data_IF_296004788778
#
_entry.id   IF_296004788778
#
_cell.length_a   1.000
_cell.length_b   1.000
_cell.length_c   1.000
_cell.angle_alpha   90.00
_cell.angle_beta   90.00
_cell.angle_gamma   90.00
#
_symmetry.space_group_name_H-M   'P 1'
#
loop_
_entity.id
_entity.type
_entity.pdbx_description
1 polymer ?
#
# COMPACT_ATOMS: atom_id res chain seq x y z
N UNK A 1 -28.37 -5.88 8.79
CA UNK A 1 -27.78 -5.07 7.33
C UNK A 1 -26.28 -5.26 7.83
N UNK A 2 -26.03 -5.57 6.77
CA UNK A 2 -24.47 -5.46 6.52
C UNK A 2 -23.85 -4.15 7.29
N UNK A 3 -22.76 -4.37 8.22
CA UNK A 3 -22.14 -3.12 9.00
C UNK A 3 -21.38 -2.49 8.36
N UNK A 4 -21.70 -1.18 7.28
CA UNK A 4 -21.08 -0.16 6.75
C UNK A 4 -19.75 -0.16 7.06
N UNK A 5 -19.28 0.01 8.21
CA UNK A 5 -18.54 0.31 9.17
C UNK A 5 -17.08 -0.62 8.63
N UNK A 6 -17.85 -1.88 8.01
CA UNK A 6 -16.57 -2.74 7.78
C UNK A 6 -16.26 -3.02 6.48
N UNK A 7 -16.34 -1.91 5.41
CA UNK A 7 -16.62 -2.17 3.84
C UNK A 7 -15.82 -1.17 3.55
N UNK A 8 -14.70 -1.13 2.25
CA UNK A 8 -13.64 -0.54 2.17
C UNK A 8 -13.69 -0.77 0.87
N UNK A 9 -14.20 0.41 0.03
CA UNK A 9 -14.52 0.43 -1.74
C UNK A 9 -12.78 0.84 -2.02
N UNK A 10 -12.29 0.33 -2.37
CA UNK A 10 -10.58 0.83 -2.89
C UNK A 10 -9.87 0.84 -4.20
N UNK A 11 -9.35 1.38 -4.76
CA UNK A 11 -8.82 1.66 -5.95
C UNK A 11 -7.36 1.29 -5.88
N UNK A 12 -6.79 0.53 -7.00
CA UNK A 12 -5.22 0.30 -6.90
C UNK A 12 -4.92 1.51 -8.40
N UNK A 13 -4.00 1.89 -7.81
CA UNK A 13 -3.73 3.21 -8.74
C UNK A 13 -2.01 3.28 -8.74
N UNK A 14 -1.26 3.65 -10.33
CA UNK A 14 -0.03 3.25 -10.32
C UNK A 14 0.76 3.84 -11.63
N UNK A 15 1.62 4.28 -11.64
CA UNK A 15 2.37 4.21 -13.33
C UNK A 15 2.49 2.89 -13.65
N UNK A 16 3.00 2.58 -15.22
CA UNK A 16 2.45 1.55 -16.17
C UNK A 16 3.84 0.28 -15.30
N UNK A 17 3.58 -0.26 -15.28
CA UNK A 17 4.26 -1.39 -14.73
C UNK A 17 4.92 -1.36 -13.66
N UNK A 18 4.44 -0.75 -12.60
CA UNK A 18 4.29 -0.82 -11.15
C UNK A 18 4.00 -2.01 -11.16
N UNK A 19 3.55 -3.16 -11.07
CA UNK A 19 2.98 -4.34 -10.84
C UNK A 19 1.45 -3.83 -9.93
N UNK A 20 0.49 -3.07 -10.43
CA UNK A 20 -0.85 -3.17 -9.72
C UNK A 20 -1.68 -4.39 -10.02
N UNK A 21 -1.62 -4.80 -10.93
CA UNK A 21 -2.61 -6.37 -11.56
C UNK A 21 -1.78 -7.41 -10.46
N UNK A 22 -0.17 -7.69 -10.44
CA UNK A 22 0.19 -8.79 -9.93
C UNK A 22 -0.38 -8.17 -7.99
N UNK A 23 -0.62 -7.22 -7.57
CA UNK A 23 -1.03 -6.99 -6.77
C UNK A 23 -2.33 -7.29 -5.84
N UNK A 24 -3.19 -6.95 -7.04
CA UNK A 24 -4.40 -7.17 -7.11
C UNK A 24 -4.64 -8.88 -7.18
N UNK A 25 -4.00 -9.22 -7.96
CA UNK A 25 -4.10 -11.11 -7.98
C UNK A 25 -3.69 -11.52 -6.50
N UNK A 26 -2.62 -11.02 -6.01
CA UNK A 26 -2.36 -11.01 -4.68
C UNK A 26 -3.07 -11.05 -3.31
N UNK A 27 -3.72 -9.77 -3.52
CA UNK A 27 -4.79 -9.60 -2.82
C UNK A 27 -6.02 -10.36 -2.70
N UNK A 28 -6.15 -10.94 -3.88
CA UNK A 28 -7.23 -12.09 -3.92
C UNK A 28 -6.75 -13.31 -3.90
N UNK A 29 -5.94 -13.90 -3.91
CA UNK A 29 -5.17 -14.77 -3.61
C UNK A 29 -5.45 -15.16 -1.94
N UNK A 30 -4.82 -14.10 -0.98
CA UNK A 30 -4.54 -14.33 0.68
C UNK A 30 -6.31 -13.73 1.20
N UNK A 31 -7.03 -13.62 0.17
CA UNK A 31 -8.31 -13.38 1.02
C UNK A 31 -9.27 -14.56 0.23
N UNK A 32 -8.41 -15.56 -0.09
CA UNK A 32 -9.07 -16.73 -0.39
C UNK A 32 -9.79 -16.68 -1.47
N UNK A 33 -9.98 -15.87 -2.38
CA UNK A 33 -10.74 -15.59 -3.74
C UNK A 33 -10.59 -16.12 -4.72
N UNK A 34 -9.23 -16.36 -5.01
CA UNK A 34 -8.19 -18.01 -5.91
C UNK A 34 -7.88 -18.77 -5.48
N UNK A 35 -7.53 -19.81 -6.22
CA UNK A 35 -6.59 -20.78 -5.11
C UNK A 35 -5.41 -20.83 -5.90
N UNK A 36 -5.29 -20.16 -7.08
CA UNK A 36 -3.88 -20.14 -7.84
C UNK A 36 -3.14 -18.77 -8.16
N UNK A 37 -2.04 -18.21 -7.89
CA UNK A 37 -1.72 -17.13 -8.26
C UNK A 37 -1.57 -17.43 -9.86
N UNK A 38 -1.59 -16.55 -10.87
CA UNK A 38 -0.72 -16.42 -12.38
C UNK A 38 -0.13 -14.97 -12.20
N UNK A 39 0.41 -15.17 -13.01
CA UNK A 39 1.64 -14.01 -13.33
C UNK A 39 0.92 -13.53 -15.18
N UNK A 40 0.84 -12.15 -14.77
CA UNK A 40 0.57 -11.40 -15.96
C UNK A 40 1.04 -11.80 -17.33
N UNK A 41 2.22 -11.76 -17.71
CA UNK A 41 3.14 -12.50 -18.84
C UNK A 41 3.51 -14.16 -18.13
N UNK A 42 2.53 -14.70 -18.36
CA UNK A 42 2.37 -16.27 -18.60
C UNK A 42 2.66 -16.96 -20.29
N UNK A 43 3.81 -17.72 -20.36
CA UNK A 43 3.72 -18.54 -21.56
C UNK A 43 2.84 -19.39 -21.79
N UNK A 44 1.98 -19.71 -20.50
CA UNK A 44 0.67 -20.77 -21.00
C UNK A 44 -0.31 -20.16 -21.25
N UNK A 45 -0.34 -18.70 -21.27
CA UNK A 45 -2.01 -17.81 -21.96
C UNK A 45 -2.49 -17.67 -21.12
N UNK A 46 -2.91 -17.97 -19.87
CA UNK A 46 -3.95 -17.94 -19.41
C UNK A 46 -3.97 -16.35 -18.43
N UNK A 47 -3.04 -15.38 -18.10
CA UNK A 47 -2.79 -14.33 -17.62
C UNK A 47 -2.97 -14.46 -16.42
N UNK A 48 -3.80 -12.52 -16.34
CA UNK A 48 -3.89 -12.76 -14.77
C UNK A 48 -5.49 -12.29 -14.46
N UNK A 49 -5.92 -13.30 -13.44
CA UNK A 49 -7.33 -13.00 -13.46
C UNK A 49 -7.96 -11.75 -13.80
N UNK A 50 -7.54 -10.46 -13.62
CA UNK A 50 -8.01 -8.95 -13.35
C UNK A 50 -8.00 -8.50 -14.91
N UNK A 51 -7.01 -9.39 -16.01
CA UNK A 51 -6.99 -9.01 -16.99
C UNK A 51 -8.08 -9.74 -18.08
N UNK A 52 -9.15 -9.29 -18.21
CA UNK A 52 -10.19 -9.87 -18.96
C UNK A 52 -10.33 -10.12 -20.26
N UNK A 53 -9.64 -8.96 -20.66
CA UNK A 53 -9.29 -8.94 -22.73
C UNK A 53 -8.10 -9.84 -23.03
N UNK A 54 -8.77 -10.36 -24.14
CA UNK A 54 -7.46 -10.77 -24.59
C UNK A 54 -6.04 -10.19 -25.00
N UNK A 55 -6.26 -9.19 -25.26
CA UNK A 55 -5.68 -8.22 -25.94
C UNK A 55 -4.52 -7.56 -24.13
N UNK A 56 -5.31 -7.66 -23.34
CA UNK A 56 -4.85 -7.73 -21.72
C UNK A 56 -3.48 -8.45 -21.79
N UNK A 57 -4.14 -9.92 -21.43
CA UNK A 57 -2.99 -10.66 -21.41
C UNK A 57 -2.14 -10.73 -22.66
N UNK A 58 -2.20 -10.56 -24.00
CA UNK A 58 -1.10 -10.69 -24.75
C UNK A 58 0.05 -9.53 -24.71
N UNK A 59 -0.71 -8.02 -23.97
CA UNK A 59 0.41 -7.01 -23.76
C UNK A 59 1.04 -7.10 -22.30
N UNK A 60 0.36 -7.84 -21.37
CA UNK A 60 0.26 -7.96 -19.99
C UNK A 60 0.22 -6.23 -19.54
N UNK A 61 -0.72 -5.63 -19.79
CA UNK A 61 -1.38 -4.00 -19.66
C UNK A 61 -2.72 -4.28 -19.38
N UNK A 62 -3.00 -3.52 -18.51
CA UNK A 62 -4.55 -3.30 -18.04
C UNK A 62 -5.17 -1.83 -18.71
N UNK A 63 -6.11 -2.29 -19.47
CA UNK A 63 -6.83 -1.37 -20.34
C UNK A 63 -8.49 -0.48 -20.13
N UNK A 64 -8.93 -1.67 -19.26
CA UNK A 64 -10.11 -1.80 -18.52
C UNK A 64 -10.66 -1.45 -17.45
N UNK A 65 -10.67 -1.12 -16.44
CA UNK A 65 -11.35 -1.17 -14.84
C UNK A 65 -11.83 -2.48 -14.46
N UNK A 66 -11.30 -3.38 -13.80
CA UNK A 66 -11.54 -4.41 -13.28
C UNK A 66 -12.12 -4.68 -12.02
N UNK A 67 -13.67 -4.86 -11.65
CA UNK A 67 -13.94 -4.72 -10.14
C UNK A 67 -13.91 -6.05 -9.93
N UNK A 68 -13.49 -6.36 -8.44
CA UNK A 68 -14.00 -7.66 -7.72
C UNK A 68 -13.92 -7.45 -6.09
N UNK A 69 -14.46 -8.57 -5.35
CA UNK A 69 -14.96 -8.03 -3.75
C UNK A 69 -13.52 -9.45 -3.17
N UNK A 70 -13.45 -8.75 -1.62
CA UNK A 70 -12.64 -9.76 -1.10
C UNK A 70 -13.23 -9.20 0.73
N UNK A 71 -12.67 -10.85 1.34
CA UNK A 71 -13.12 -10.40 2.29
C UNK A 71 -11.80 -10.77 3.41
N UNK A 72 -10.91 -10.01 4.43
CA UNK A 72 -9.78 -9.98 4.95
C UNK A 72 -10.61 -9.59 6.37
N UNK A 73 -10.37 -10.38 7.08
CA UNK A 73 -10.01 -10.24 8.92
C UNK A 73 -11.50 -9.69 9.36
N UNK A 74 -12.70 -10.09 8.21
CA UNK A 74 -14.36 -9.47 8.70
C UNK A 74 -14.29 -7.81 7.90
N UNK A 75 -12.89 -7.22 7.50
CA UNK A 75 -13.75 -6.39 6.47
C UNK A 75 -13.82 -6.83 5.33
N UNK A 76 -15.02 -5.94 4.32
CA UNK A 76 -15.22 -6.40 2.94
C UNK A 76 -14.66 -5.17 2.27
N UNK A 77 -13.29 -5.80 1.27
CA UNK A 77 -12.68 -5.10 0.32
C UNK A 77 -13.64 -4.53 -0.74
N UNK A 78 -13.88 -3.70 -1.85
CA UNK A 78 -14.70 -4.01 -3.32
C UNK A 78 -12.87 -3.40 -3.35
N UNK A 79 -12.34 -4.04 -4.77
CA UNK A 79 -11.36 -3.57 -5.19
C UNK A 79 -11.91 -2.92 -6.67
N UNK A 80 -10.99 -2.34 -7.35
CA UNK A 80 -11.32 -1.71 -8.29
C UNK A 80 -9.72 -1.36 -8.92
N UNK A 81 -9.24 -2.43 -9.80
CA UNK A 81 -8.01 -2.44 -10.62
C UNK A 81 -7.89 -1.16 -11.81
N UNK A 82 -7.22 -0.25 -11.43
CA UNK A 82 -7.61 0.88 -12.81
C UNK A 82 -6.48 0.81 -13.37
N UNK A 83 -6.19 1.38 -14.69
CA UNK A 83 -5.46 1.19 -15.82
C UNK A 83 -4.56 1.83 -14.92
N UNK A 84 -3.00 2.03 -15.67
CA UNK A 84 -1.78 2.86 -15.05
C UNK A 84 -1.17 3.96 -16.32
N UNK A 85 -1.97 3.79 -17.81
CA UNK A 85 -1.66 4.25 -18.85
C UNK A 85 -2.65 5.63 -19.21
N UNK A 86 -1.29 6.79 -19.67
CA UNK A 86 -1.93 7.93 -19.99
C UNK A 86 -2.81 8.08 -20.98
N UNK A 87 -3.35 6.96 -21.53
CA UNK A 87 -4.08 7.38 -22.66
C UNK A 87 -5.42 6.38 -22.21
N UNK A 88 -5.61 6.00 -20.90
CA UNK A 88 -6.96 5.52 -19.88
C UNK A 88 -7.20 6.81 -19.41
N UNK A 89 -6.43 7.93 -19.11
CA UNK A 89 -7.39 8.53 -17.80
C UNK A 89 -8.67 8.95 -17.51
N UNK A 90 -9.43 8.64 -18.58
CA UNK A 90 -10.96 8.82 -18.53
C UNK A 90 -11.23 7.32 -17.27
N UNK A 91 -11.39 6.32 -17.64
CA UNK A 91 -11.67 5.46 -17.43
C UNK A 91 -10.84 5.34 -15.14
N UNK A 92 -9.81 5.92 -15.33
CA UNK A 92 -8.91 6.26 -13.73
C UNK A 92 -9.88 7.34 -13.27
N UNK A 93 -10.49 8.40 -13.64
CA UNK A 93 -11.02 9.38 -13.48
C UNK A 93 -12.63 9.07 -13.18
N UNK A 94 -13.08 7.97 -13.79
CA UNK A 94 -14.42 7.40 -13.40
C UNK A 94 -14.33 6.43 -11.99
N UNK A 95 -13.20 5.50 -11.77
CA UNK A 95 -13.09 4.86 -10.89
C UNK A 95 -12.76 6.11 -9.38
N UNK A 96 -12.09 6.55 -9.39
CA UNK A 96 -11.58 8.20 -8.92
C UNK A 96 -12.66 8.49 -8.23
N UNK A 97 -14.36 8.88 -8.94
CA UNK A 97 -15.33 9.05 -8.18
C UNK A 97 -16.01 8.20 -7.33
N UNK A 98 -15.97 6.99 -7.42
CA UNK A 98 -16.53 6.29 -6.79
C UNK A 98 -15.44 5.47 -5.63
N UNK A 99 -14.69 5.81 -5.28
CA UNK A 99 -14.25 4.98 -4.60
C UNK A 99 -13.54 6.05 -3.58
N UNK A 100 -13.36 5.52 -1.79
CA UNK A 100 -13.83 5.81 -0.99
C UNK A 100 -11.94 6.10 -0.47
N UNK A 101 -11.25 5.25 -0.89
CA UNK A 101 -9.85 5.51 -0.76
C UNK A 101 -9.15 4.75 -1.59
N UNK A 102 -7.71 5.05 -2.09
CA UNK A 102 -6.98 4.41 -2.95
C UNK A 102 -5.60 3.67 -2.44
N UNK A 103 -4.74 2.79 -2.97
CA UNK A 103 -3.41 2.13 -2.74
C UNK A 103 -2.52 2.86 -3.83
N UNK A 104 -1.91 3.83 -3.82
CA UNK A 104 -0.77 4.52 -5.12
C UNK A 104 0.29 3.43 -4.90
N UNK A 105 0.38 3.30 -5.41
CA UNK A 105 1.71 1.87 -6.18
C UNK A 105 2.82 2.67 -6.58
N UNK A 106 3.78 2.69 -5.81
CA UNK A 106 5.07 3.15 -6.70
C UNK A 106 6.22 1.93 -6.77
N UNK A 107 7.27 1.78 -7.66
CA UNK A 107 8.34 0.93 -8.37
C UNK A 107 9.24 1.80 -6.99
N UNK A 108 10.13 0.42 -6.11
CA UNK A 108 10.97 1.14 -5.26
C UNK A 108 11.99 1.45 -6.10
N UNK A 109 12.24 0.85 -7.73
CA UNK A 109 13.37 1.50 -8.37
C UNK A 109 13.43 2.87 -9.02
N UNK A 110 11.98 3.11 -9.45
CA UNK A 110 11.66 4.12 -10.42
C UNK A 110 11.17 4.92 -9.57
N UNK A 111 10.62 4.98 -8.35
CA UNK A 111 9.91 6.13 -7.69
C UNK A 111 9.26 6.66 -7.97
N UNK A 112 9.04 8.01 -8.28
CA UNK A 112 7.89 8.85 -8.77
C UNK A 112 8.14 9.34 -10.25
N UNK A 113 7.36 8.37 -11.01
CA UNK A 113 7.58 9.46 -12.16
C UNK A 113 6.30 10.37 -12.96
N UNK A 114 6.39 10.78 -14.25
CA UNK A 114 5.71 11.39 -14.38
C UNK A 114 4.12 11.06 -14.94
N UNK A 115 3.71 10.33 -14.95
CA UNK A 115 2.45 9.48 -14.88
C UNK A 115 1.85 9.18 -13.33
N UNK A 116 2.53 9.69 -12.48
CA UNK A 116 2.31 9.14 -10.80
C UNK A 116 1.89 10.50 -10.57
N UNK A 117 2.48 11.65 -10.83
CA UNK A 117 2.56 13.26 -10.66
C UNK A 117 0.92 13.16 -11.47
N UNK A 118 0.53 12.41 -12.11
CA UNK A 118 -1.25 13.13 -13.28
C UNK A 118 -1.87 11.90 -12.33
N UNK A 119 -1.72 10.38 -11.98
CA UNK A 119 -2.69 9.78 -10.99
C UNK A 119 -3.12 10.54 -9.87
N UNK A 120 -1.49 10.81 -9.36
CA UNK A 120 -1.79 11.42 -7.76
C UNK A 120 -2.75 13.15 -7.89
N UNK A 121 -2.46 13.75 -9.14
CA UNK A 121 -3.26 15.02 -8.91
C UNK A 121 -4.76 14.94 -9.17
N UNK A 122 -5.21 13.85 -9.85
CA UNK A 122 -6.78 13.21 -9.91
C UNK A 122 -7.01 12.57 -8.51
N UNK A 123 -6.63 11.92 -7.61
CA UNK A 123 -6.51 11.70 -6.53
C UNK A 123 -7.31 12.58 -5.65
N UNK A 124 -6.39 13.77 -5.54
CA UNK A 124 -5.96 15.02 -4.90
C UNK A 124 -7.34 15.82 -5.17
N UNK A 125 -7.67 15.38 -6.90
CA UNK A 125 -9.05 16.94 -7.36
C UNK A 125 -10.35 15.93 -6.54
N UNK A 126 -10.45 14.44 -6.61
CA UNK A 126 -11.14 14.08 -5.70
C UNK A 126 -11.43 13.33 -4.56
N UNK A 127 -10.19 14.23 -3.78
CA UNK A 127 -10.30 13.85 -2.68
C UNK A 127 -10.40 12.90 -1.66
N UNK A 128 -9.12 11.92 -2.03
CA UNK A 128 -9.16 10.70 -2.24
C UNK A 128 -8.11 10.50 -1.17
N UNK A 129 -8.26 9.56 -0.27
CA UNK A 129 -7.67 9.12 0.78
C UNK A 129 -6.73 7.92 0.42
N UNK A 130 -5.28 8.37 0.64
CA UNK A 130 -4.42 6.94 -0.27
C UNK A 130 -3.29 6.57 0.55
N UNK A 131 -3.24 5.18 0.49
CA UNK A 131 -1.87 4.75 1.58
C UNK A 131 -0.80 4.35 0.08
N UNK A 132 0.33 5.16 0.38
CA UNK A 132 1.53 4.65 -0.94
C UNK A 132 2.20 3.19 -0.23
N UNK A 133 2.19 2.63 -1.44
CA UNK A 133 2.53 1.03 -1.56
C UNK A 133 4.10 0.80 -2.47
N UNK A 134 5.19 0.90 -2.10
CA UNK A 134 6.38 0.86 -2.40
C UNK A 134 6.96 -0.39 -2.94
N UNK A 135 6.49 -0.90 -4.36
CA UNK A 135 6.32 -2.44 -4.83
C UNK A 135 7.83 -2.78 -5.56
N UNK A 136 7.85 -3.59 -5.69
CA UNK A 136 9.63 -4.51 -6.26
C UNK A 136 10.75 -4.60 -5.50
N UNK A 137 10.57 -4.69 -3.88
CA UNK A 137 11.53 -4.36 -3.24
C UNK A 137 12.26 -5.25 -3.65
N UNK A 138 12.11 -6.27 -4.46
CA UNK A 138 13.13 -7.81 -4.70
C UNK A 138 14.15 -7.21 -5.69
N UNK A 139 13.90 -5.57 -6.63
CA UNK A 139 14.47 -5.38 -7.92
C UNK A 139 16.27 -4.71 -7.41
N UNK A 140 16.97 -4.98 -8.10
CA UNK A 140 18.42 -4.04 -7.52
C UNK A 140 18.12 -2.61 -7.62
N UNK A 141 18.81 -2.00 -6.71
CA UNK A 141 18.62 -0.38 -6.46
C UNK A 141 17.38 -0.33 -5.88
N UNK A 142 16.31 -1.06 -4.94
CA UNK A 142 15.23 -0.42 -4.53
C UNK A 142 15.68 0.38 -3.54
N UNK A 143 14.97 1.37 -3.06
CA UNK A 143 15.29 2.22 -2.06
C UNK A 143 13.94 2.75 -1.61
N UNK A 144 13.55 2.36 -0.38
CA UNK A 144 11.94 3.06 -0.58
C UNK A 144 11.49 4.08 0.73
N UNK A 145 12.97 4.36 0.92
CA UNK A 145 12.98 5.74 2.04
C UNK A 145 13.26 6.71 0.60
N UNK A 146 14.08 7.02 -0.50
CA UNK A 146 14.28 7.89 -1.66
C UNK A 146 12.47 7.80 -2.15
N UNK A 147 12.07 6.49 -2.06
CA UNK A 147 10.13 6.89 -2.81
C UNK A 147 9.65 7.44 -1.86
N UNK A 148 9.83 7.81 -0.61
CA UNK A 148 8.88 9.09 0.28
C UNK A 148 9.34 10.12 0.25
N UNK A 149 10.70 10.17 0.75
CA UNK A 149 11.52 11.44 -0.38
C UNK A 149 10.52 11.99 -1.33
N UNK A 150 10.60 11.21 -2.22
CA UNK A 150 9.98 11.94 -3.94
C UNK A 150 9.28 11.99 -3.85
N UNK A 151 8.20 11.11 -2.73
CA UNK A 151 6.46 12.03 -2.14
C UNK A 151 6.23 13.25 -2.17
N UNK A 152 7.51 13.51 -0.73
CA UNK A 152 7.41 14.73 -0.44
C UNK A 152 7.85 15.49 -1.66
N UNK A 153 8.75 15.64 -1.95
CA UNK A 153 9.69 16.86 -2.63
C UNK A 153 8.92 16.83 -4.69
N UNK A 154 8.36 15.80 -4.62
CA UNK A 154 7.58 16.24 -6.13
C UNK A 154 6.28 15.96 -6.31
N UNK A 155 5.66 15.52 -5.17
CA UNK A 155 4.22 15.79 -4.77
C UNK A 155 3.54 16.22 -3.89
N UNK A 156 4.47 17.03 -3.07
CA UNK A 156 4.29 18.13 -1.96
C UNK A 156 3.56 17.54 -0.71
N UNK A 157 3.53 16.02 -0.64
CA UNK A 157 2.76 15.54 0.19
C UNK A 157 3.31 15.19 1.68
N UNK A 158 3.04 14.91 2.58
CA UNK A 158 3.37 14.94 4.13
C UNK A 158 3.49 13.20 4.31
N UNK A 159 4.35 12.53 3.42
CA UNK A 159 4.50 11.11 3.53
C UNK A 159 5.37 10.92 4.62
N UNK A 160 5.08 9.43 5.36
CA UNK A 160 6.23 8.92 6.10
C UNK A 160 6.02 7.54 6.04
N UNK A 161 7.31 6.93 6.21
CA UNK A 161 7.12 5.24 6.49
C UNK A 161 6.57 4.89 7.65
N UNK A 162 5.54 4.12 7.62
CA UNK A 162 5.09 3.24 9.02
C UNK A 162 5.56 1.87 9.18
N UNK A 163 6.48 1.54 8.35
CA UNK A 163 6.91 0.38 8.04
C UNK A 163 8.52 0.40 7.53
N UNK A 164 9.67 -0.38 8.00
CA UNK A 164 10.68 -0.33 7.13
C UNK A 164 10.88 -2.14 6.76
N UNK A 165 11.63 -2.14 5.83
CA UNK A 165 12.59 -3.12 4.98
C UNK A 165 13.37 -3.73 6.06
N UNK A 166 12.95 -4.86 5.37
CA UNK A 166 14.26 -5.87 6.26
C UNK A 166 15.17 -6.63 5.49
N UNK A 167 16.34 -6.00 4.89
CA UNK A 167 17.34 -6.34 3.96
C UNK A 167 16.64 -5.86 2.93
N UNK A 168 17.44 -6.01 1.40
CA UNK A 168 16.33 -5.45 0.29
C UNK A 168 17.22 -6.27 -1.23
N UNK A 169 16.71 -5.64 -2.12
CA UNK A 169 16.45 -6.62 -3.25
C UNK A 169 16.41 -8.42 -2.67
N UNK A 170 17.46 -8.91 -3.65
CA UNK A 170 17.16 -10.64 -3.09
C UNK A 170 17.12 -11.79 -1.89
N UNK A 171 17.55 -10.28 -1.10
CA UNK A 171 17.67 -10.33 0.89
C UNK A 171 16.72 -9.68 1.31
N UNK A 172 15.31 -9.18 0.60
CA UNK A 172 14.47 -8.47 1.09
C UNK A 172 13.76 -9.71 2.00
N UNK A 173 13.57 -9.66 3.26
CA UNK A 173 13.30 -10.81 4.21
C UNK A 173 11.10 -10.47 4.66
N UNK A 174 11.61 -9.27 5.58
CA UNK A 174 10.39 -8.53 6.01
C UNK A 174 9.94 -7.57 6.19
N UNK A 175 8.99 -6.96 6.76
CA UNK A 175 9.31 -5.30 7.15
C UNK A 175 8.92 -5.72 8.42
N UNK A 176 9.17 -4.36 9.41
CA UNK A 176 9.13 -3.59 10.57
C UNK A 176 7.92 -3.18 10.66
N UNK A 177 6.91 -3.41 11.76
CA UNK A 177 5.73 -2.41 11.57
C UNK A 177 6.66 -1.36 12.39
N UNK A 178 6.23 0.18 12.16
CA UNK A 178 7.06 0.89 13.34
C UNK A 178 5.64 1.23 13.82
N UNK A 179 4.03 0.89 13.66
CA UNK A 179 3.25 1.09 14.74
C UNK A 179 3.22 -0.02 16.02
N UNK A 180 3.69 -1.15 15.66
CA UNK A 180 3.17 -1.87 16.99
C UNK A 180 5.19 -2.53 17.08
N UNK A 181 6.06 -1.74 16.37
CA UNK A 181 7.64 -2.33 16.52
C UNK A 181 7.56 -3.84 16.66
N UNK A 182 7.18 -4.44 16.05
CA UNK A 182 7.14 -6.03 15.26
C UNK A 182 7.91 -6.33 14.02
N UNK A 183 9.00 -6.90 13.78
CA UNK A 183 9.34 -7.56 12.41
C UNK A 183 8.32 -8.47 11.91
N UNK A 184 7.76 -8.63 10.53
CA UNK A 184 6.82 -9.65 9.86
C UNK A 184 8.02 -10.11 9.02
N UNK A 185 7.95 -11.41 8.70
CA UNK A 185 8.56 -12.07 8.09
C UNK A 185 7.11 -13.13 7.37
N UNK A 186 7.48 -13.30 5.83
CA UNK A 186 6.82 -13.98 4.91
C UNK A 186 7.18 -15.13 4.91
N UNK A 187 6.32 -16.50 5.89
CA UNK A 187 7.25 -17.87 5.14
C UNK A 187 6.34 -18.53 4.63
N UNK A 188 6.97 -20.12 3.83
CA UNK A 188 6.04 -20.51 2.97
C UNK A 188 6.37 -20.13 1.69
N UNK A 189 5.65 -21.06 0.78
CA UNK A 189 6.22 -20.81 -0.20
C UNK A 189 5.12 -19.69 -1.53
N UNK A 190 4.56 -19.21 -1.06
CA UNK A 190 3.67 -17.97 -1.53
C UNK A 190 3.77 -17.19 0.14
N UNK A 191 4.43 -17.13 0.77
CA UNK A 191 4.42 -15.88 1.82
C UNK A 191 3.03 -16.30 2.44
N UNK A 192 2.41 -16.83 2.90
CA UNK A 192 1.10 -17.25 3.63
C UNK A 192 0.88 -17.15 5.28
N UNK A 193 2.27 -17.76 5.28
CA UNK A 193 2.75 -17.48 7.16
C UNK A 193 3.77 -16.22 6.95
N UNK A 194 3.07 -16.13 8.05
CA UNK A 194 3.38 -14.33 8.82
C UNK A 194 3.78 -14.56 9.94
N UNK A 195 5.03 -14.37 10.46
CA UNK A 195 5.72 -14.73 11.35
C UNK A 195 6.24 -13.50 12.08
N UNK A 196 5.75 -13.29 13.30
CA UNK A 196 5.54 -12.16 13.90
C UNK A 196 6.64 -12.75 15.06
N UNK A 197 7.79 -11.46 15.01
CA UNK A 197 9.19 -11.64 16.03
C UNK A 197 9.75 -10.39 16.46
N UNK A 198 10.57 -10.44 17.21
CA UNK A 198 11.32 -8.84 18.00
C UNK A 198 12.00 -8.19 16.49
N UNK A 199 12.34 -7.22 16.84
CA UNK A 199 12.69 -6.00 15.48
C UNK A 199 14.65 -6.58 15.63
N UNK A 200 15.04 -7.19 14.38
CA UNK A 200 16.60 -7.49 14.80
C UNK A 200 17.55 -6.35 15.26
N UNK A 201 18.59 -6.55 16.13
CA UNK A 201 19.02 -6.01 17.20
C UNK A 201 19.94 -4.64 16.18
N UNK A 202 20.36 -5.01 14.78
CA UNK A 202 20.77 -3.94 13.82
C UNK A 202 19.87 -3.32 12.97
N UNK A 203 18.98 -3.38 13.34
CA UNK A 203 18.27 -2.76 12.84
C UNK A 203 16.64 -1.96 13.87
N UNK A 204 17.06 -1.80 14.91
CA UNK A 204 16.05 -1.77 16.48
C UNK A 204 16.05 -0.26 16.40
N UNK A 205 17.79 0.29 16.23
CA UNK A 205 17.93 1.90 16.40
C UNK A 205 17.18 2.90 15.35
N UNK A 206 17.45 1.70 14.04
CA UNK A 206 16.91 2.71 12.63
C UNK A 206 14.79 2.61 13.01
N UNK A 207 14.74 1.80 13.74
CA UNK A 207 13.31 1.50 14.09
C UNK A 207 12.79 2.17 15.01
N UNK A 208 13.49 2.90 16.46
CA UNK A 208 13.08 3.80 16.82
C UNK A 208 13.01 5.03 16.34
N UNK A 209 14.33 5.21 15.45
CA UNK A 209 14.43 6.93 14.75
C UNK A 209 12.70 7.42 14.15
N UNK A 210 12.86 5.80 13.38
CA UNK A 210 12.24 6.10 12.20
C UNK A 210 10.65 6.63 13.19
N UNK A 211 10.43 5.50 14.12
CA UNK A 211 9.38 5.74 14.76
C UNK A 211 8.85 6.79 15.47
N UNK A 212 10.31 7.44 15.82
CA UNK A 212 10.15 8.91 16.96
C UNK A 212 9.83 9.81 15.51
N UNK A 213 10.06 10.05 14.57
CA UNK A 213 10.10 10.43 13.06
C UNK A 213 8.43 10.64 12.84
N UNK A 214 7.63 9.50 12.81
CA UNK A 214 6.17 9.35 12.56
C UNK A 214 5.28 9.92 13.80
N UNK A 215 6.02 9.44 14.77
CA UNK A 215 5.24 10.11 16.49
C UNK A 215 5.36 11.61 16.64
N UNK A 216 6.09 12.30 16.09
CA UNK A 216 6.89 13.85 15.71
C UNK A 216 5.08 14.61 14.71
N UNK A 217 5.09 13.60 13.77
CA UNK A 217 4.50 13.87 12.54
C UNK A 217 3.00 13.75 13.26
N UNK A 218 2.46 13.11 14.08
CA UNK A 218 1.32 13.02 13.94
C UNK A 218 0.96 13.57 15.26
N UNK A 219 1.59 14.28 16.40
CA UNK A 219 1.78 15.55 16.93
C UNK A 219 1.14 16.36 16.40
N UNK A 220 1.30 16.49 14.74
CA UNK A 220 -0.02 17.54 14.19
C UNK A 220 -0.77 17.64 14.01
N UNK A 221 -1.53 15.93 14.00
CA UNK A 221 -2.90 16.06 14.25
C UNK A 221 -3.42 15.57 15.36
N UNK A 222 -2.99 14.98 16.52
CA UNK A 222 -3.59 14.64 18.25
C UNK A 222 -2.40 15.44 19.03
N UNK A 223 -2.98 16.30 19.76
CA UNK A 223 -2.82 17.23 20.83
C UNK A 223 -2.46 15.94 21.93
N UNK A 224 -3.03 14.52 22.30
CA UNK A 224 -2.34 14.03 23.10
C UNK A 224 -1.27 13.55 22.63
N UNK A 225 -0.63 13.11 21.73
CA UNK A 225 0.35 12.63 21.05
C UNK A 225 1.71 14.01 20.62
N UNK A 226 1.22 15.18 20.70
CA UNK A 226 1.83 15.86 20.82
C UNK A 226 2.41 16.02 21.93
N UNK A 227 1.77 16.00 22.98
CA UNK A 227 2.16 16.13 24.75
C UNK A 227 2.74 15.10 25.63
N UNK A 228 2.18 13.98 24.42
CA UNK A 228 2.99 12.42 25.19
C UNK A 228 4.53 12.68 24.06
N UNK A 229 5.00 13.06 23.00
CA UNK A 229 5.95 13.69 22.22
C UNK A 229 6.90 14.33 23.34
N UNK A 230 6.27 15.99 23.58
CA UNK A 230 7.08 16.64 24.27
C UNK A 230 8.16 16.19 25.51
N UNK A 231 6.87 15.53 26.59
CA UNK A 231 7.60 14.61 27.37
C UNK A 231 8.32 13.47 26.96
N UNK A 232 8.49 12.87 26.06
CA UNK A 232 9.58 12.04 25.67
C UNK A 232 9.08 10.59 26.71
N UNK A 233 7.31 10.29 26.06
CA UNK A 233 6.83 9.81 26.96
C UNK A 233 6.42 8.33 25.92
N UNK A 234 6.03 6.99 26.08
CA UNK A 234 5.83 6.43 25.44
C UNK A 234 4.86 6.50 24.57
N UNK A 235 4.30 6.41 23.58
CA UNK A 235 2.84 6.56 22.49
C UNK A 235 2.23 4.97 22.05
N UNK A 236 1.23 4.69 22.64
CA UNK A 236 0.71 3.34 22.54
C UNK A 236 0.40 2.91 20.83
N UNK A 237 0.42 1.55 20.46
CA UNK A 237 0.12 1.72 19.36
C UNK A 237 -1.32 1.84 18.96
N UNK A 238 -2.08 1.95 19.51
CA UNK A 238 -3.49 2.00 19.76
C UNK A 238 -3.41 3.20 19.06
N UNK A 239 -3.37 4.62 19.69
CA UNK A 239 -3.01 5.90 19.70
C UNK A 239 -2.46 6.37 18.45
N UNK A 240 -1.27 5.78 18.19
CA UNK A 240 -0.91 6.07 17.09
C UNK A 240 -1.38 5.37 15.61
N UNK A 241 -2.23 4.01 15.95
CA UNK A 241 -3.04 4.01 14.91
C UNK A 241 -4.20 4.91 14.20
N UNK A 242 -4.89 5.63 15.84
CA UNK A 242 -5.62 6.23 14.89
C UNK A 242 -4.98 7.51 14.92
N UNK A 243 -4.15 7.94 15.32
CA UNK A 243 -3.82 9.47 14.48
C UNK A 243 -3.81 9.52 13.02
N UNK A 244 -3.04 8.33 12.98
CA UNK A 244 -2.39 7.99 11.49
C UNK A 244 -3.85 7.83 10.39
N UNK A 245 -4.85 7.39 10.86
CA UNK A 245 -5.90 7.17 10.94
C UNK A 245 -6.78 8.87 10.49
N UNK A 246 -6.59 9.30 11.05
CA UNK A 246 -7.35 11.06 10.94
C UNK A 246 -6.42 11.38 10.04
N UNK A 247 -4.94 11.35 10.13
CA UNK A 247 -3.99 12.41 9.47
C UNK A 247 -4.61 11.92 7.76
N UNK A 248 -4.31 10.54 7.79
CA UNK A 248 -4.81 10.07 6.33
C UNK A 248 -5.98 10.48 5.49
N UNK A 249 -7.28 10.61 6.44
CA UNK A 249 -8.44 11.13 6.28
C UNK A 249 -8.73 12.22 5.98
N UNK A 250 -7.74 12.96 6.90
CA UNK A 250 -7.43 14.82 6.63
C UNK A 250 -7.08 14.61 5.29
N UNK A 251 -6.61 13.92 4.10
CA UNK A 251 -5.47 13.96 2.94
C UNK A 251 -4.46 15.09 3.51
N UNK A 252 -4.03 15.52 4.32
CA UNK A 252 -2.52 15.91 4.97
C UNK A 252 -1.32 14.80 4.89
N UNK A 253 -1.76 13.65 5.19
CA UNK A 253 -0.68 12.91 5.48
C UNK A 253 -0.84 11.13 4.72
N UNK A 254 0.19 10.81 4.24
CA UNK A 254 0.43 9.81 3.51
C UNK A 254 0.92 8.57 4.21
N UNK A 255 0.65 7.84 4.91
CA UNK A 255 1.54 6.10 4.81
C UNK A 255 1.91 5.37 4.46
N UNK A 256 3.32 5.13 4.25
CA UNK A 256 4.00 4.75 3.09
C UNK A 256 4.54 3.32 3.74
N UNK A 257 4.04 2.14 2.96
CA UNK A 257 4.40 1.00 3.03
C UNK A 257 5.55 0.30 1.88
N UNK A 258 5.72 -0.72 2.13
CA UNK A 258 6.84 -1.42 1.19
C UNK A 258 6.33 -2.81 1.40
N UNK A 259 6.85 -3.35 0.00
CA UNK A 259 6.74 -4.91 -0.28
C UNK A 259 6.99 -4.75 -1.59
N UNK A 260 6.81 -6.82 -1.97
CA UNK A 260 7.18 -7.02 -3.17
C UNK A 260 6.22 -7.80 -3.66
N UNK A 261 4.90 -7.75 -4.61
CA UNK A 261 4.06 -8.16 -4.90
C UNK A 261 4.25 -9.75 -5.68
N UNK A 262 5.71 -9.48 -6.63
CA UNK A 262 6.18 -10.54 -7.05
C UNK A 262 6.39 -11.48 -6.34
N UNK A 263 7.41 -11.25 -5.17
CA UNK A 263 7.61 -12.33 -4.17
C UNK A 263 7.06 -12.67 -2.75
N UNK A 264 5.37 -12.00 -3.17
CA UNK A 264 4.64 -12.63 -1.66
C UNK A 264 4.56 -11.59 -0.37
N UNK A 265 5.53 -10.62 -0.81
CA UNK A 265 5.71 -10.03 1.11
C UNK A 265 5.35 -8.95 1.19
N UNK A 266 4.53 -8.47 1.48
CA UNK A 266 4.27 -6.74 2.49
C UNK A 266 2.79 -6.70 1.99
N UNK A 267 2.29 -7.73 1.33
CA UNK A 267 0.69 -7.63 0.66
C UNK A 267 -0.26 -7.97 2.03
N UNK A 268 -0.13 -8.55 2.99
CA UNK A 268 -1.14 -8.94 4.25
C UNK A 268 -0.91 -7.85 4.95
N UNK A 269 0.14 -6.54 5.25
CA UNK A 269 0.18 -5.98 5.62
C UNK A 269 0.01 -4.59 4.90
N UNK A 270 -0.45 -4.65 3.90
CA UNK A 270 -1.19 -3.86 3.47
C UNK A 270 -2.92 -3.77 3.50
N UNK A 271 -3.08 -4.91 3.34
CA UNK A 271 -4.56 -5.23 3.97
C UNK A 271 -4.98 -4.80 4.97
N UNK A 272 -3.78 -5.41 6.08
CA UNK A 272 -4.22 -4.60 7.32
C UNK A 272 -4.35 -3.61 7.10
N UNK A 273 -3.69 -2.21 6.76
CA UNK A 273 -3.08 -0.84 6.73
C UNK A 273 -4.40 -0.31 5.67
N UNK A 274 -5.15 -1.12 4.50
CA UNK A 274 -6.40 -0.65 4.56
C UNK A 274 -7.60 -0.60 5.00
N UNK A 275 -7.93 -1.72 5.96
CA UNK A 275 -8.63 -1.76 7.09
C UNK A 275 -8.21 -0.63 8.16
N UNK A 276 -7.19 -0.61 8.56
CA UNK A 276 -7.16 0.29 9.65
C UNK A 276 -6.64 1.94 9.40
N UNK A 277 -6.78 2.42 7.98
CA UNK A 277 -6.21 4.05 7.30
C UNK A 277 -7.11 4.45 6.14
N UNK A 278 -8.00 3.23 5.77
CA UNK A 278 -8.83 3.85 4.88
C UNK A 278 -10.17 3.81 4.87
N UNK A 279 -11.15 5.01 4.42
CA UNK A 279 -12.18 5.22 4.77
C UNK A 279 -13.62 4.29 5.18
N UNK A 280 -14.41 4.04 5.57
CA UNK A 280 -15.52 2.80 4.91
C UNK A 280 -16.55 3.96 4.31
N UNK A 281 -17.16 3.66 3.79
CA UNK A 281 -18.98 4.72 2.96
C UNK A 281 -19.56 5.36 3.90
N UNK A 282 -19.51 5.33 5.22
CA UNK A 282 -20.42 6.13 5.97
C UNK A 282 -20.02 7.54 6.38
#
# INVERSE_FOLDING_TARGET
MRNIEKIRNIGISAHIDSGKTTLSERILFYTNKIHKIEEVRCKSGVGATMDFMDLEREKGITIQSAATYAEWKNIIINLIDTPGHVDFTIEVERALRVLDGAVLVLCAVSGVQSQSITVDRQMTRYHVPRIAFVNKMDRAGADPVRCMHQLRDKLGHNAHLIALPIGAEDRFQGVIDLIEMKANYFDGDNGENVRIEDIPAELLAEAKERRHELVAAMGDFDDHIAELYLEDKEVSPNALRKAVRTATLSLKFIPVMMGSAYKNKGVQMLLDAVGYYLPDPS
#
